data_IF_035541972241
#
_entry.id   IF_035541972241
#
_cell.length_a   1.000
_cell.length_b   1.000
_cell.length_c   1.000
_cell.angle_alpha   90.00
_cell.angle_beta   90.00
_cell.angle_gamma   90.00
#
_symmetry.space_group_name_H-M   'P 1'
#
loop_
_entity.id
_entity.type
_entity.pdbx_description
1 polymer ?
#
# COMPACT_ATOMS: atom_id res chain seq x y z
N UNK A 1 -4.61 -13.29 29.43
CA UNK A 1 -5.34 -13.61 27.86
C UNK A 1 -3.73 -13.68 26.83
N UNK A 2 -3.34 -14.33 26.25
CA UNK A 2 -2.54 -14.59 25.12
C UNK A 2 -2.26 -13.39 23.89
N UNK A 3 -1.48 -13.16 23.69
CA UNK A 3 -1.55 -11.48 22.64
C UNK A 3 -2.53 -12.04 21.71
N UNK A 4 -3.55 -11.96 21.47
CA UNK A 4 -4.72 -12.65 20.13
C UNK A 4 -4.36 -11.12 19.46
N UNK A 5 -4.26 -11.35 18.02
CA UNK A 5 -3.63 -10.54 17.39
C UNK A 5 -5.42 -9.40 16.94
N UNK A 6 -5.47 -8.18 16.48
CA UNK A 6 -6.80 -6.89 16.34
C UNK A 6 -7.51 -8.05 15.47
N UNK A 7 -7.09 -8.99 14.45
CA UNK A 7 -8.47 -9.51 13.65
C UNK A 7 -9.28 -10.91 14.74
N UNK A 8 -7.90 -11.17 15.39
CA UNK A 8 -9.08 -12.27 16.20
C UNK A 8 -10.01 -11.81 17.22
N UNK A 9 -9.61 -10.74 18.04
CA UNK A 9 -9.68 -10.43 19.07
C UNK A 9 -11.48 -9.75 18.18
N UNK A 10 -11.50 -9.21 17.25
CA UNK A 10 -12.61 -8.57 16.26
C UNK A 10 -13.98 -9.90 16.23
N UNK A 11 -13.26 -10.71 15.49
CA UNK A 11 -13.59 -11.95 15.41
C UNK A 11 -14.82 -12.80 16.86
N UNK A 12 -13.75 -12.99 17.85
CA UNK A 12 -14.22 -13.08 18.74
C UNK A 12 -15.52 -12.66 19.44
N UNK A 13 -15.61 -11.14 19.86
CA UNK A 13 -16.42 -9.91 20.07
C UNK A 13 -17.08 -10.12 19.01
N UNK A 14 -17.11 -10.20 17.73
CA UNK A 14 -18.61 -10.44 17.26
C UNK A 14 -19.04 -11.59 17.32
N UNK A 15 -18.17 -12.87 17.62
CA UNK A 15 -19.44 -14.06 18.16
C UNK A 15 -20.03 -14.21 19.41
N UNK A 16 -19.52 -13.82 20.36
CA UNK A 16 -20.01 -13.24 21.71
C UNK A 16 -20.88 -12.41 21.51
N UNK A 17 -21.11 -11.19 20.61
CA UNK A 17 -22.29 -10.37 20.50
C UNK A 17 -23.47 -11.15 19.36
N UNK A 18 -23.25 -12.47 19.03
CA UNK A 18 -24.57 -12.92 18.17
C UNK A 18 -25.02 -13.66 18.65
N UNK A 19 -25.28 -13.70 20.21
CA UNK A 19 -26.39 -14.80 20.87
C UNK A 19 -26.48 -14.14 22.22
N UNK A 20 -27.71 -14.17 22.53
CA UNK A 20 -28.53 -13.17 23.44
C UNK A 20 -27.87 -13.87 25.13
N UNK A 21 -27.20 -14.91 25.14
CA UNK A 21 -26.53 -15.57 26.26
C UNK A 21 -25.08 -15.15 26.53
N UNK A 22 -24.45 -15.29 25.43
CA UNK A 22 -22.86 -14.46 25.50
C UNK A 22 -22.75 -12.83 25.33
N UNK A 23 -23.85 -12.51 24.78
CA UNK A 23 -23.93 -10.65 24.96
C UNK A 23 -24.37 -10.25 26.41
N UNK A 24 -25.38 -11.12 26.99
CA UNK A 24 -25.32 -10.89 28.54
C UNK A 24 -24.06 -10.78 29.16
N UNK A 25 -23.53 -12.56 29.51
CA UNK A 25 -21.95 -12.41 29.96
C UNK A 25 -21.16 -11.35 30.03
N UNK A 26 -20.66 -10.74 28.02
CA UNK A 26 -19.99 -10.23 27.94
C UNK A 26 -20.22 -8.88 28.75
N UNK A 27 -21.47 -8.27 28.48
CA UNK A 27 -21.91 -6.90 28.86
C UNK A 27 -21.40 -6.85 30.52
N UNK A 28 -22.02 -7.96 31.13
CA UNK A 28 -21.62 -7.77 33.13
C UNK A 28 -20.26 -7.77 32.91
N UNK A 29 -19.57 -9.17 32.29
CA UNK A 29 -18.19 -9.09 32.66
C UNK A 29 -17.05 -7.66 32.37
N UNK A 30 -17.45 -7.07 31.24
CA UNK A 30 -16.11 -6.41 31.07
C UNK A 30 -17.14 -4.73 30.49
N UNK A 31 -17.22 -4.22 31.70
CA UNK A 31 -17.86 -2.52 31.72
C UNK A 31 -17.46 -1.57 30.83
N UNK A 32 -16.68 -2.28 30.43
CA UNK A 32 -15.59 -1.21 29.88
C UNK A 32 -15.21 -1.61 28.03
N UNK A 33 -15.70 -2.29 27.39
CA UNK A 33 -15.54 -2.76 26.55
C UNK A 33 -15.69 -2.21 25.35
N UNK A 34 -14.66 -1.98 24.67
CA UNK A 34 -14.72 -0.93 23.52
C UNK A 34 -15.31 -1.41 22.64
N UNK A 35 -16.38 -1.03 22.31
CA UNK A 35 -17.32 -1.25 20.66
C UNK A 35 -17.55 -0.43 20.03
N UNK A 36 -17.52 -0.89 18.53
CA UNK A 36 -17.77 -0.25 17.44
C UNK A 36 -19.13 0.67 17.07
N UNK A 37 -19.11 2.00 17.05
CA UNK A 37 -21.18 2.37 16.51
C UNK A 37 -21.99 1.09 16.19
N UNK A 38 -21.91 0.56 15.56
CA UNK A 38 -22.57 -0.52 14.63
C UNK A 38 -23.27 -1.61 15.54
N UNK A 39 -21.97 -1.86 16.94
CA UNK A 39 -21.99 -2.95 17.81
C UNK A 39 -23.10 -2.21 18.97
N UNK A 40 -22.76 -0.77 19.28
CA UNK A 40 -23.46 0.10 20.03
C UNK A 40 -25.22 0.14 19.34
N UNK A 41 -25.03 0.72 18.05
CA UNK A 41 -26.52 0.80 17.87
C UNK A 41 -27.34 -0.41 17.96
N UNK A 42 -26.81 -2.01 17.45
CA UNK A 42 -27.19 -3.36 17.42
C UNK A 42 -27.83 -3.67 19.33
N UNK A 43 -27.09 -3.24 20.27
CA UNK A 43 -27.32 -3.11 21.72
C UNK A 43 -28.52 -2.37 21.93
N UNK A 44 -28.72 -1.42 21.41
CA UNK A 44 -29.41 -0.47 22.06
C UNK A 44 -30.73 -0.63 21.59
N UNK A 45 -31.19 -1.42 20.00
CA UNK A 45 -32.00 -1.68 19.22
C UNK A 45 -32.59 -3.28 19.47
N UNK A 46 -31.50 -3.91 19.95
CA UNK A 46 -31.95 -5.25 20.60
C UNK A 46 -33.17 -5.74 20.72
N UNK A 47 -34.08 -6.77 20.62
CA UNK A 47 -35.25 -7.29 20.82
C UNK A 47 -35.31 -7.60 22.36
N UNK A 48 -34.41 -8.44 22.91
CA UNK A 48 -33.88 -8.46 24.54
C UNK A 48 -33.74 -7.29 25.90
N UNK A 49 -35.12 -6.86 25.95
CA UNK A 49 -35.08 -5.70 27.15
C UNK A 49 -33.73 -5.69 28.23
N UNK A 50 -33.04 -6.85 28.61
CA UNK A 50 -32.12 -7.06 29.59
C UNK A 50 -31.14 -6.44 28.72
N UNK A 51 -30.47 -6.75 27.97
CA UNK A 51 -29.41 -5.96 27.04
C UNK A 51 -29.62 -4.56 26.18
N UNK A 52 -30.62 -4.29 26.01
CA UNK A 52 -30.59 -2.97 25.98
C UNK A 52 -30.46 -2.01 27.13
N UNK A 53 -31.08 -2.70 28.56
CA UNK A 53 -30.81 -1.98 29.78
C UNK A 53 -29.23 -1.79 30.19
N UNK A 54 -28.79 -3.29 29.55
CA UNK A 54 -27.42 -2.96 30.13
C UNK A 54 -26.16 -2.27 29.27
N UNK A 55 -26.74 -2.27 27.74
CA UNK A 55 -26.55 -1.27 26.65
C UNK A 55 -26.13 -0.01 27.29
N UNK A 56 -27.57 0.64 27.28
CA UNK A 56 -27.85 2.09 27.82
C UNK A 56 -26.86 2.49 29.42
N UNK A 57 -26.80 1.20 30.36
CA UNK A 57 -25.84 1.52 31.10
C UNK A 57 -24.08 1.99 30.59
N UNK A 58 -23.90 1.21 29.54
CA UNK A 58 -22.69 1.64 29.25
C UNK A 58 -22.18 3.17 28.33
N UNK A 59 -23.30 3.22 27.51
CA UNK A 59 -23.52 3.97 26.57
C UNK A 59 -23.65 5.91 27.32
N UNK A 60 -23.48 6.24 28.75
CA UNK A 60 -23.47 7.15 29.59
C UNK A 60 -22.13 7.61 29.18
N UNK A 61 -21.06 7.09 28.34
CA UNK A 61 -20.13 7.45 28.48
C UNK A 61 -19.29 7.10 26.85
N UNK A 62 -19.77 8.17 26.01
CA UNK A 62 -19.21 8.90 24.81
C UNK A 62 -20.73 9.66 23.29
N UNK A 63 -21.06 10.73 24.42
CA UNK A 63 -21.83 11.65 23.34
C UNK A 63 -20.07 11.89 21.75
N UNK A 64 -21.49 11.52 20.87
CA UNK A 64 -20.78 11.89 19.90
C UNK A 64 -20.96 13.74 19.21
N UNK A 65 -20.07 14.55 19.10
CA UNK A 65 -20.25 16.25 19.09
C UNK A 65 -20.60 16.25 17.55
N UNK A 66 -21.48 16.68 17.24
CA UNK A 66 -22.27 17.03 16.23
C UNK A 66 -21.41 17.94 15.31
N UNK A 67 -20.24 18.27 15.65
CA UNK A 67 -19.50 18.93 14.28
C UNK A 67 -17.83 18.79 13.61
N UNK A 68 -18.12 17.96 13.01
CA UNK A 68 -17.11 16.83 12.45
C UNK A 68 -15.46 17.77 11.62
N UNK A 69 -15.68 19.22 11.82
CA UNK A 69 -14.94 19.86 11.23
C UNK A 69 -13.69 20.49 11.96
N UNK A 70 -13.95 20.94 12.82
CA UNK A 70 -13.19 21.28 13.80
C UNK A 70 -12.63 19.97 14.89
N UNK A 71 -13.44 18.88 14.85
CA UNK A 71 -12.87 17.80 15.72
C UNK A 71 -11.66 17.36 14.84
N UNK A 72 -11.91 17.46 13.30
CA UNK A 72 -10.63 16.61 12.73
C UNK A 72 -9.53 17.25 11.76
N UNK A 73 -10.29 18.45 12.28
CA UNK A 73 -9.04 19.51 11.83
C UNK A 73 -6.79 19.09 11.61
N UNK A 74 -6.64 18.83 12.77
CA UNK A 74 -5.83 17.66 12.59
C UNK A 74 -5.31 17.08 11.68
N UNK A 75 -6.46 16.20 11.47
CA UNK A 75 -6.44 14.88 10.28
C UNK A 75 -6.22 15.38 8.80
N UNK A 76 -7.22 16.76 9.00
CA UNK A 76 -7.18 17.59 7.24
C UNK A 76 -6.19 17.85 7.50
N UNK A 77 -5.37 18.72 8.15
CA UNK A 77 -3.87 19.65 8.13
C UNK A 77 -3.07 18.60 7.75
N UNK A 78 -3.08 17.62 8.35
CA UNK A 78 -1.70 16.30 7.93
C UNK A 78 -1.82 15.73 6.48
N UNK A 79 -2.43 16.05 5.81
CA UNK A 79 -2.56 15.58 4.30
C UNK A 79 -1.84 16.74 3.26
N UNK A 80 -1.94 17.52 3.65
CA UNK A 80 -0.30 19.05 2.98
C UNK A 80 0.77 18.59 3.59
N UNK A 81 1.23 17.44 4.52
CA UNK A 81 2.32 17.23 5.45
C UNK A 81 3.41 16.13 3.93
N UNK A 82 4.43 16.60 3.79
CA UNK A 82 5.04 15.29 3.52
C UNK A 82 4.87 13.86 3.57
N UNK A 83 4.36 13.12 2.83
CA UNK A 83 3.90 11.78 2.89
C UNK A 83 5.09 10.45 3.29
N UNK A 84 4.64 9.43 3.94
CA UNK A 84 5.64 8.19 4.18
C UNK A 84 4.97 7.25 3.19
N UNK A 85 5.45 6.98 2.14
CA UNK A 85 4.22 5.69 1.46
C UNK A 85 4.57 4.68 1.58
N UNK A 86 5.67 4.08 2.15
CA UNK A 86 6.16 3.07 2.44
C UNK A 86 5.54 2.82 3.98
N UNK A 87 5.60 3.41 4.65
CA UNK A 87 4.78 3.70 6.43
C UNK A 87 3.11 3.57 5.88
N UNK A 88 3.10 4.30 5.08
CA UNK A 88 1.25 4.07 4.22
C UNK A 88 1.07 2.98 4.12
N UNK A 89 1.99 1.80 3.43
CA UNK A 89 1.62 0.72 2.71
C UNK A 89 1.17 -0.24 3.86
N UNK A 90 2.66 -0.26 4.82
CA UNK A 90 2.40 -1.05 6.11
C UNK A 90 1.27 -0.88 7.15
N UNK A 91 1.06 0.37 7.23
CA UNK A 91 -0.45 0.32 7.80
C UNK A 91 -1.71 0.41 7.25
N UNK A 92 -1.54 0.60 5.85
CA UNK A 92 -2.62 -0.02 5.40
C UNK A 92 -2.94 -1.56 5.12
N UNK A 93 -1.95 -2.14 5.07
CA UNK A 93 -1.75 -3.62 5.61
C UNK A 93 -2.34 -4.05 6.98
N UNK A 94 -2.13 -3.72 7.98
CA UNK A 94 -2.54 -3.23 9.48
C UNK A 94 -4.02 -3.12 9.62
N UNK A 95 -4.42 -2.16 9.16
CA UNK A 95 -5.37 -1.75 9.45
C UNK A 95 -7.10 -1.42 8.11
N UNK A 96 -6.57 -1.39 6.99
CA UNK A 96 -7.25 -1.20 5.67
C UNK A 96 -7.88 -2.25 5.21
N UNK A 97 -6.75 -3.68 5.19
CA UNK A 97 -6.38 -4.51 4.10
C UNK A 97 -7.08 -5.70 5.12
N UNK A 98 -7.52 -4.91 6.24
CA UNK A 98 -8.68 -6.09 6.96
C UNK A 98 -9.97 -6.19 6.59
N UNK A 99 -10.33 -5.27 5.36
CA UNK A 99 -11.70 -5.37 4.67
C UNK A 99 -11.43 -4.83 3.26
N UNK A 100 -10.49 -4.13 2.67
CA UNK A 100 -10.53 -3.49 1.55
C UNK A 100 -9.26 -4.56 0.86
N UNK A 101 -9.58 -4.39 -0.45
CA UNK A 101 -8.57 -4.77 -1.66
C UNK A 101 -7.69 -3.72 -2.21
N UNK A 102 -6.47 -3.58 -2.19
CA UNK A 102 -5.98 -2.74 -3.12
C UNK A 102 -4.23 -2.92 -3.38
N UNK A 103 -3.84 -2.84 -5.01
CA UNK A 103 -2.66 -3.40 -5.17
C UNK A 103 -2.23 -5.23 -4.92
N UNK A 104 -3.22 -5.96 -4.84
CA UNK A 104 -3.39 -7.18 -4.36
C UNK A 104 -3.29 -8.04 -2.96
N UNK A 105 -2.99 -6.34 -2.25
CA UNK A 105 -3.25 -6.67 -1.00
C UNK A 105 -4.56 -6.69 -0.18
N UNK A 106 -4.68 -7.25 0.93
CA UNK A 106 -5.92 -6.92 1.83
C UNK A 106 -7.24 -8.56 1.34
N UNK A 107 -8.14 -8.10 2.09
CA UNK A 107 -9.59 -9.04 1.41
C UNK A 107 -10.86 -8.39 1.31
N UNK A 108 -11.93 -9.08 0.38
CA UNK A 108 -12.64 -8.53 -0.08
C UNK A 108 -14.41 -8.49 1.00
N UNK A 109 -14.06 -7.38 1.92
CA UNK A 109 -14.69 -7.49 2.65
C UNK A 109 -15.92 -5.80 2.22
N UNK A 110 -15.02 -4.73 2.29
CA UNK A 110 -15.77 -3.85 1.70
C UNK A 110 -15.06 -3.45 0.02
N UNK A 111 -15.25 -2.15 -0.69
CA UNK A 111 -15.16 -1.55 -1.85
C UNK A 111 -13.75 -1.91 -1.94
N UNK A 112 -12.99 -2.45 -3.82
CA UNK A 112 -11.66 -1.83 -3.96
C UNK A 112 -11.28 -0.75 -4.00
N UNK A 113 -10.30 -0.78 -3.18
CA UNK A 113 -9.60 0.47 -3.44
C UNK A 113 -8.86 0.95 -4.76
N UNK A 114 -8.51 0.41 -5.77
CA UNK A 114 -7.58 0.31 -6.94
C UNK A 114 -8.12 1.60 -7.83
N UNK A 115 -9.41 2.17 -7.77
CA UNK A 115 -10.00 3.11 -8.17
C UNK A 115 -9.96 4.61 -7.70
N UNK A 116 -9.41 4.35 -6.58
CA UNK A 116 -9.70 5.36 -5.43
C UNK A 116 -8.90 6.71 -5.96
N UNK A 117 -7.66 6.33 -6.26
CA UNK A 117 -6.66 7.55 -6.99
C UNK A 117 -7.00 8.32 -7.14
N UNK A 118 -7.75 8.77 -8.11
CA UNK A 118 -8.55 10.13 -8.68
C UNK A 118 -9.25 10.67 -7.83
N UNK A 119 -9.77 10.09 -6.93
CA UNK A 119 -10.92 11.11 -5.63
C UNK A 119 -9.53 12.57 -5.01
N UNK A 120 -9.96 13.09 -4.24
CA UNK A 120 -9.72 14.19 -3.74
C UNK A 120 -9.48 13.58 -2.27
N UNK A 121 -7.64 13.79 -1.72
CA UNK A 121 -7.67 12.87 -0.53
C UNK A 121 -8.15 13.52 0.78
N UNK A 122 -8.84 14.87 1.12
CA UNK A 122 -9.79 15.33 1.86
C UNK A 122 -11.36 14.43 1.90
N UNK A 123 -11.12 13.94 0.27
CA UNK A 123 -13.22 12.73 0.29
C UNK A 123 -12.47 11.49 0.98
N UNK A 124 -11.25 11.25 0.41
CA UNK A 124 -11.09 9.61 1.43
C UNK A 124 -10.90 9.83 2.89
N UNK A 125 -10.54 10.92 3.25
CA UNK A 125 -10.11 11.01 4.31
C UNK A 125 -11.60 11.23 5.59
N UNK A 126 -12.46 11.74 4.73
CA UNK A 126 -13.37 12.12 5.36
C UNK A 126 -14.58 10.60 5.21
N UNK A 127 -14.29 9.91 4.48
CA UNK A 127 -15.01 8.30 4.58
C UNK A 127 -14.73 7.86 5.04
N UNK A 128 -13.02 7.83 6.21
CA UNK A 128 -12.39 7.15 7.06
C UNK A 128 -12.65 7.60 8.24
N UNK A 129 -12.94 8.44 8.27
CA UNK A 129 -13.48 9.18 9.64
C UNK A 129 -14.92 8.84 9.55
N UNK A 130 -15.92 9.18 9.02
CA UNK A 130 -17.07 9.38 8.93
C UNK A 130 -17.38 8.03 8.16
N UNK A 131 -17.56 6.54 8.40
CA UNK A 131 -17.47 6.03 7.43
C UNK A 131 -19.23 5.57 7.12
N UNK A 132 -20.40 6.20 7.86
CA UNK A 132 -21.38 6.05 7.68
C UNK A 132 -22.12 6.91 7.07
N UNK A 133 -21.08 8.03 6.44
CA UNK A 133 -21.70 9.43 5.64
C UNK A 133 -21.83 8.85 4.64
N UNK A 134 -21.76 8.11 3.98
CA UNK A 134 -21.33 7.60 2.50
C UNK A 134 -21.16 6.27 2.22
N UNK A 135 -22.56 5.35 1.96
CA UNK A 135 -21.96 3.78 1.78
C UNK A 135 -21.86 2.98 0.42
N UNK A 136 -20.95 2.80 0.15
CA UNK A 136 -20.86 2.21 -1.43
C UNK A 136 -21.98 1.42 -1.86
N UNK A 137 -22.49 1.57 -2.83
CA UNK A 137 -23.96 0.65 -3.46
C UNK A 137 -22.97 -1.21 -3.37
N UNK A 138 -23.78 -1.81 -2.83
CA UNK A 138 -23.42 -3.21 -2.75
C UNK A 138 -22.62 -3.47 -1.16
N UNK A 139 -22.30 -2.33 -0.51
CA UNK A 139 -21.48 -2.58 0.38
C UNK A 139 -22.38 -2.36 1.63
N UNK A 140 -23.75 -1.93 1.74
CA UNK A 140 -24.50 -1.56 2.62
C UNK A 140 -24.70 -3.05 3.65
N UNK A 141 -24.71 -2.38 5.17
CA UNK A 141 -24.58 -3.67 6.48
C UNK A 141 -25.95 -4.04 6.52
N UNK A 142 -26.43 -4.97 6.70
CA UNK A 142 -27.45 -6.49 7.07
C UNK A 142 -27.23 -6.49 8.09
N UNK A 143 -28.78 -6.20 8.78
CA UNK A 143 -28.46 -6.86 10.16
C UNK A 143 -29.69 -8.67 9.88
N UNK A 144 -29.44 -9.55 10.31
CA UNK A 144 -29.76 -10.94 9.71
C UNK A 144 -30.29 -11.63 11.32
N UNK A 145 -31.34 -11.18 12.08
CA UNK A 145 -32.09 -12.10 13.33
C UNK A 145 -32.62 -13.61 12.81
N UNK A 146 -31.86 -13.93 13.61
CA UNK A 146 -32.72 -15.93 12.81
C UNK A 146 -34.25 -15.87 13.99
N UNK A 147 -34.99 -16.99 13.72
CA UNK A 147 -35.04 -18.01 14.56
C UNK A 147 -34.23 -18.41 16.05
N UNK A 148 -34.87 -18.39 16.93
CA UNK A 148 -34.01 -18.89 18.23
C UNK A 148 -33.37 -17.61 18.94
N UNK A 149 -33.82 -16.07 18.38
CA UNK A 149 -32.64 -15.04 18.88
C UNK A 149 -31.14 -15.12 18.68
N UNK A 150 -30.75 -15.79 17.66
CA UNK A 150 -29.00 -14.96 17.03
C UNK A 150 -29.27 -14.15 16.17
N UNK A 151 -28.44 -13.31 16.13
CA UNK A 151 -27.99 -11.94 14.97
C UNK A 151 -26.91 -12.04 14.47
N UNK A 152 -26.92 -12.13 13.01
CA UNK A 152 -25.68 -11.57 12.04
C UNK A 152 -25.80 -10.41 11.73
N UNK A 153 -24.41 -9.84 11.74
CA UNK A 153 -24.16 -8.07 11.01
C UNK A 153 -23.18 -8.53 10.22
N UNK A 154 -23.23 -7.83 8.91
CA UNK A 154 -22.40 -7.91 7.89
C UNK A 154 -23.05 -7.55 6.45
N UNK A 155 -22.09 -7.44 5.37
CA UNK A 155 -22.39 -7.02 4.12
C UNK A 155 -22.59 -8.19 3.47
N UNK A 156 -24.23 -8.21 2.45
CA UNK A 156 -24.60 -9.17 1.49
C UNK A 156 -23.69 -9.94 0.66
N UNK A 157 -22.96 -10.85 0.79
CA UNK A 157 -22.43 -11.37 -0.77
C UNK A 157 -22.81 -12.35 -1.36
N UNK A 158 -23.93 -12.60 -1.01
CA UNK A 158 -24.76 -13.29 -2.06
C UNK A 158 -26.32 -13.65 -1.84
N UNK A 159 -27.34 -13.32 -2.89
CA UNK A 159 -28.82 -13.59 -2.20
C UNK A 159 -29.40 -14.89 -2.96
N UNK A 160 -30.13 -15.58 -2.66
CA UNK A 160 -30.89 -17.01 -3.41
C UNK A 160 -32.78 -16.82 -3.23
N UNK A 161 -33.11 -17.61 -3.54
CA UNK A 161 -34.45 -18.22 -2.96
C UNK A 161 -34.25 -18.77 -1.95
N UNK A 162 -33.47 -19.67 -1.48
CA UNK A 162 -33.25 -20.24 -0.52
C UNK A 162 -32.41 -20.23 0.89
N UNK A 163 -30.97 -19.07 0.57
CA UNK A 163 -30.55 -18.66 1.47
C UNK A 163 -29.64 -17.00 0.94
N UNK A 164 -29.40 -16.38 2.14
CA UNK A 164 -28.26 -15.72 1.86
C UNK A 164 -26.66 -16.01 2.39
N UNK A 165 -25.75 -14.99 2.03
CA UNK A 165 -24.67 -15.18 2.66
C UNK A 165 -24.24 -13.94 3.29
N UNK A 166 -23.82 -13.34 4.45
CA UNK A 166 -22.98 -12.37 4.85
C UNK A 166 -21.86 -12.62 5.08
N UNK A 167 -21.18 -11.40 4.38
CA UNK A 167 -19.50 -11.62 4.97
C UNK A 167 -19.51 -10.50 5.61
N UNK A 168 -19.02 -10.96 7.23
CA UNK A 168 -19.36 -10.15 8.64
C UNK A 168 -17.64 -9.45 8.87
N UNK A 169 -17.81 -8.50 9.75
CA UNK A 169 -16.26 -8.06 10.34
C UNK A 169 -14.87 -9.27 10.46
N UNK A 170 -13.95 -8.74 9.77
CA UNK A 170 -12.56 -9.35 9.64
C UNK A 170 -13.04 -10.58 8.64
N UNK A 171 -13.80 -10.09 7.73
CA UNK A 171 -13.69 -11.62 6.69
C UNK A 171 -14.44 -12.96 6.93
N UNK A 172 -14.91 -13.06 7.83
CA UNK A 172 -15.85 -14.51 7.96
C UNK A 172 -17.40 -14.21 6.72
N UNK A 173 -17.46 -15.63 6.28
CA UNK A 173 -18.60 -15.56 5.96
C UNK A 173 -19.67 -16.65 6.17
N UNK A 174 -21.19 -16.06 6.79
CA UNK A 174 -22.10 -17.18 7.09
C UNK A 174 -23.09 -16.98 6.03
N UNK A 175 -23.36 -18.37 5.75
CA UNK A 175 -24.55 -18.78 4.95
C UNK A 175 -25.78 -19.17 5.88
N UNK A 176 -26.87 -18.14 5.82
CA UNK A 176 -28.17 -18.49 6.23
C UNK A 176 -29.39 -18.77 5.32
N UNK A 177 -30.27 -20.26 5.94
CA UNK A 177 -31.19 -20.10 5.23
C UNK A 177 -32.06 -19.30 5.83
N UNK A 178 -33.30 -19.23 4.49
CA UNK A 178 -34.00 -18.04 4.61
C UNK A 178 -35.33 -18.58 5.63
N UNK A 179 -35.53 -20.07 5.69
CA UNK A 179 -36.15 -20.68 6.63
C UNK A 179 -35.53 -20.58 8.14
N UNK A 180 -34.68 -19.98 8.35
CA UNK A 180 -34.20 -19.77 9.81
C UNK A 180 -33.99 -17.88 10.44
N UNK A 181 -34.55 -17.75 9.12
CA UNK A 181 -34.28 -15.72 9.06
C UNK A 181 -35.92 -15.63 9.50
N UNK A 182 -35.60 -14.59 10.37
CA UNK A 182 -36.72 -14.24 11.02
C UNK A 182 -36.90 -12.72 10.43
N UNK A 183 -36.12 -11.72 10.50
CA UNK A 183 -35.66 -10.74 9.78
C UNK A 183 -34.26 -10.34 8.71
N UNK A 184 -34.26 -9.68 7.90
CA UNK A 184 -33.04 -8.76 7.59
C UNK A 184 -33.60 -7.37 6.90
N UNK A 185 -32.92 -6.68 7.65
CA UNK A 185 -32.68 -5.41 7.43
C UNK A 185 -31.08 -4.89 7.29
N UNK A 186 -31.42 -3.73 6.27
CA UNK A 186 -30.75 -2.69 6.26
C UNK A 186 -30.06 -1.99 7.33
N UNK A 187 -29.13 -1.11 7.42
CA UNK A 187 -29.02 -0.18 8.38
C UNK A 187 -27.85 1.16 7.63
N UNK A 188 -28.18 2.10 8.06
CA UNK A 188 -27.89 3.25 7.78
C UNK A 188 -26.47 3.42 8.62
N UNK A 189 -25.41 2.34 8.69
CA UNK A 189 -24.49 2.35 9.59
C UNK A 189 -22.85 1.27 8.76
N UNK A 190 -22.03 1.92 8.51
CA UNK A 190 -21.38 1.26 7.75
C UNK A 190 -20.24 -0.21 9.07
N UNK A 191 -20.03 -0.89 8.13
CA UNK A 191 -19.25 -2.26 8.72
C UNK A 191 -17.73 -1.70 8.59
N UNK A 192 -17.33 -0.50 7.96
CA UNK A 192 -16.22 0.15 8.75
C UNK A 192 -15.88 0.86 9.46
N UNK A 193 -15.44 0.50 10.60
CA UNK A 193 -14.77 1.25 12.14
C UNK A 193 -15.03 2.63 12.23
N UNK A 194 -16.01 2.93 12.88
CA UNK A 194 -15.71 4.71 12.88
C UNK A 194 -14.83 5.69 13.94
N UNK A 195 -13.54 4.40 14.42
CA UNK A 195 -12.42 4.64 15.61
C UNK A 195 -11.21 5.05 15.25
N UNK A 196 -11.39 5.37 13.82
CA UNK A 196 -9.70 5.21 12.62
C UNK A 196 -8.94 6.66 13.77
N UNK A 197 -10.08 7.06 14.32
CA UNK A 197 -9.61 8.61 14.91
C UNK A 197 -8.58 8.58 16.40
N UNK A 198 -9.24 7.79 16.95
CA UNK A 198 -8.70 7.22 18.24
C UNK A 198 -7.58 6.12 18.19
N UNK A 199 -7.81 5.84 16.96
CA UNK A 199 -6.32 4.49 16.59
C UNK A 199 -5.04 4.81 15.93
N UNK A 200 -5.27 5.96 15.05
CA UNK A 200 -4.36 6.53 14.07
C UNK A 200 -3.62 7.51 14.27
N UNK A 201 -2.56 8.45 14.70
CA UNK A 201 -2.39 9.45 14.57
C UNK A 201 -2.77 10.29 13.16
N UNK A 202 -3.26 11.90 13.25
CA UNK A 202 -3.25 12.16 11.96
C UNK A 202 -2.02 12.10 11.00
N UNK A 203 -0.86 11.77 11.23
CA UNK A 203 0.26 11.86 10.26
C UNK A 203 0.36 9.93 9.75
N UNK A 204 -0.39 9.45 10.51
CA UNK A 204 -0.23 7.94 9.83
C UNK A 204 -1.63 7.55 9.12
N UNK A 205 -3.02 8.16 9.59
CA UNK A 205 -4.06 8.14 8.50
C UNK A 205 -3.54 9.05 7.04
N UNK A 206 -2.46 10.60 7.11
CA UNK A 206 -1.73 10.92 5.80
C UNK A 206 -1.41 10.17 4.79
N UNK A 207 -0.45 9.40 5.53
CA UNK A 207 0.37 8.41 4.91
C UNK A 207 -0.01 7.06 4.15
N UNK A 208 -1.91 6.67 4.41
CA UNK A 208 -1.99 5.45 4.12
C UNK A 208 -3.11 6.19 2.99
N UNK A 209 -3.68 7.37 3.40
CA UNK A 209 -4.46 8.15 2.24
C UNK A 209 -3.90 8.46 0.95
N UNK A 210 -1.99 9.11 1.11
CA UNK A 210 -1.15 9.49 0.21
C UNK A 210 -1.09 8.13 -0.21
N UNK A 211 -0.51 6.74 0.17
CA UNK A 211 -0.40 5.94 -0.45
C UNK A 211 -1.52 4.83 -1.23
N UNK A 212 -2.85 4.95 -0.70
CA UNK A 212 -4.02 4.57 -2.00
C UNK A 212 -3.87 5.66 -3.21
N UNK A 213 -3.83 6.95 -2.80
CA UNK A 213 -3.43 7.72 -3.79
C UNK A 213 -2.54 7.87 -4.55
N UNK A 214 -1.37 6.75 -4.11
CA UNK A 214 -0.17 6.96 -4.80
C UNK A 214 -0.46 5.69 -5.51
N UNK A 215 -0.61 6.07 -6.93
CA UNK A 215 -1.17 4.54 -8.27
C UNK A 215 0.47 4.35 -8.71
N UNK A 216 0.42 3.41 -7.61
CA UNK A 216 2.06 2.37 -8.57
C UNK A 216 1.21 1.79 -10.39
N UNK A 217 1.88 2.86 -10.83
CA UNK A 217 1.17 2.21 -12.07
C UNK A 217 1.61 0.79 -12.38
N UNK A 218 0.38 0.42 -12.93
CA UNK A 218 1.18 -1.25 -13.75
C UNK A 218 2.09 -1.37 -14.40
N UNK A 219 2.40 -0.19 -14.86
CA UNK A 219 3.51 0.14 -16.07
C UNK A 219 4.55 0.42 -15.96
N UNK A 220 5.06 0.30 -14.28
CA UNK A 220 6.32 0.43 -13.85
C UNK A 220 6.69 -0.48 -12.59
N UNK A 221 8.10 -0.45 -12.53
CA UNK A 221 8.61 -1.61 -11.34
C UNK A 221 9.55 -0.89 -10.87
N UNK A 222 10.00 -0.30 -9.89
CA UNK A 222 10.72 0.79 -8.58
C UNK A 222 11.60 -0.86 -8.71
N UNK A 223 13.59 -0.53 -8.62
CA UNK A 223 14.42 -1.43 -8.76
C UNK A 223 15.09 -0.76 -7.88
N UNK A 224 15.18 0.28 -7.11
CA UNK A 224 15.93 1.30 -6.32
C UNK A 224 15.18 2.19 -5.76
N UNK A 225 14.09 2.05 -4.54
CA UNK A 225 14.16 3.26 -3.82
C UNK A 225 14.14 3.04 -2.01
N UNK A 226 15.23 3.57 -1.81
CA UNK A 226 15.30 3.53 -0.11
C UNK A 226 15.88 2.37 0.59
N UNK A 227 16.30 1.52 -0.11
CA UNK A 227 16.71 -0.16 -0.06
C UNK A 227 18.50 0.35 0.59
N UNK A 228 18.04 -0.03 1.81
CA UNK A 228 19.55 0.31 2.36
C UNK A 228 20.71 -1.01 1.92
N UNK A 229 20.31 -1.73 1.91
CA UNK A 229 20.97 -3.29 1.14
C UNK A 229 21.59 -3.51 -0.07
N UNK A 230 20.85 -2.44 -0.81
CA UNK A 230 21.47 -2.17 -2.39
C UNK A 230 22.50 -2.04 -2.67
N UNK A 231 23.20 -1.37 -2.09
CA UNK A 231 24.77 -0.97 -2.59
C UNK A 231 25.60 -2.18 -1.62
N UNK A 232 25.32 -2.69 -0.99
CA UNK A 232 26.01 -4.30 -0.70
C UNK A 232 25.68 -5.25 -1.61
N UNK A 233 24.41 -5.22 -2.50
CA UNK A 233 24.33 -6.33 -3.74
C UNK A 233 25.24 -6.12 -4.37
N UNK A 234 25.89 -4.86 -4.90
CA UNK A 234 26.75 -4.68 -6.08
C UNK A 234 28.49 -4.81 -5.52
N UNK A 235 28.46 -6.21 -5.73
CA UNK A 235 29.42 -6.97 -4.71
C UNK A 235 30.78 -7.08 -5.58
N UNK A 236 30.76 -6.67 -6.73
CA UNK A 236 31.99 -6.42 -7.30
C UNK A 236 32.48 -5.35 -8.57
N UNK A 237 33.95 -5.22 -8.76
CA UNK A 237 34.21 -3.91 -9.48
C UNK A 237 35.36 -3.19 -8.08
N UNK A 238 36.34 -2.53 -8.90
CA UNK A 238 37.11 -1.50 -7.75
C UNK A 238 36.54 -0.30 -7.32
N UNK A 239 35.71 0.05 -7.74
CA UNK A 239 35.17 0.94 -6.80
C UNK A 239 34.59 0.95 -5.76
N UNK A 240 33.74 2.39 -4.96
CA UNK A 240 32.72 1.85 -3.90
C UNK A 240 31.37 2.59 -4.04
N UNK A 241 30.45 1.52 -3.16
CA UNK A 241 29.07 1.90 -3.70
C UNK A 241 28.82 2.33 -2.06
N UNK A 242 28.00 2.76 -1.42
CA UNK A 242 27.30 3.58 -0.37
C UNK A 242 26.21 4.38 -0.74
N UNK A 243 25.39 4.03 0.32
CA UNK A 243 24.19 4.71 1.24
C UNK A 243 23.94 5.91 1.06
N UNK A 244 23.54 7.30 -0.04
CA UNK A 244 23.22 8.35 1.04
C UNK A 244 22.26 8.55 1.09
N UNK A 245 21.71 9.66 2.25
CA UNK A 245 20.62 9.80 3.13
C UNK A 245 20.48 11.56 3.00
N UNK A 246 21.23 12.11 2.62
CA UNK A 246 21.42 13.88 3.02
C UNK A 246 20.62 14.22 1.69
N UNK A 247 20.84 13.85 0.47
CA UNK A 247 20.99 14.45 -0.74
C UNK A 247 20.56 14.08 -1.87
N UNK A 248 19.30 13.07 -2.13
CA UNK A 248 18.58 12.27 -2.22
C UNK A 248 17.27 13.05 -3.21
N UNK A 249 16.89 12.82 -4.49
CA UNK A 249 15.99 13.08 -5.07
C UNK A 249 14.32 12.54 -4.66
N UNK A 250 14.43 11.50 -4.47
CA UNK A 250 13.16 10.92 -3.45
C UNK A 250 13.24 10.09 -2.32
N UNK A 251 12.74 9.68 -1.45
CA UNK A 251 12.99 8.88 -0.20
C UNK A 251 13.80 9.26 0.87
N UNK A 252 15.03 8.92 1.84
CA UNK A 252 15.32 8.77 2.42
C UNK A 252 17.07 8.20 2.13
N UNK A 253 16.94 7.32 1.23
CA UNK A 253 18.47 6.94 0.68
C UNK A 253 18.53 7.36 -0.80
N UNK A 254 19.69 7.49 -1.26
CA UNK A 254 20.32 7.22 -2.63
C UNK A 254 21.39 6.68 -3.18
N UNK A 255 21.55 5.68 -3.62
CA UNK A 255 23.22 5.19 -3.84
C UNK A 255 24.12 6.25 -4.86
N UNK A 256 25.35 6.01 -3.91
CA UNK A 256 26.40 7.06 -4.37
C UNK A 256 27.57 5.54 -4.85
N UNK A 257 28.39 5.93 -5.89
CA UNK A 257 29.15 5.49 -6.62
C UNK A 257 30.70 6.66 -6.75
N UNK A 258 32.09 5.60 -6.53
CA UNK A 258 33.20 6.82 -6.55
C UNK A 258 34.19 5.24 -6.82
N UNK A 259 35.31 5.88 -7.34
CA UNK A 259 36.34 4.69 -7.34
C UNK A 259 36.33 4.47 -9.00
N UNK A 260 35.88 4.32 -9.67
CA UNK A 260 35.58 3.68 -11.19
C UNK A 260 33.71 3.13 -11.17
N UNK A 261 33.93 1.35 -10.86
CA UNK A 261 33.06 1.07 -10.93
C UNK A 261 32.64 -0.24 -10.05
N UNK A 262 31.35 0.27 -9.84
CA UNK A 262 30.47 -1.26 -8.65
C UNK A 262 29.44 -1.78 -9.49
N UNK A 263 29.06 -2.97 -9.36
CA UNK A 263 28.53 -3.51 -10.46
C UNK A 263 28.08 -5.29 -9.56
N UNK A 264 26.95 -5.55 -10.53
CA UNK A 264 27.04 -7.45 -9.53
C UNK A 264 26.37 -7.42 -11.00
N UNK A 265 26.83 -8.49 -12.13
CA UNK A 265 26.22 -9.44 -13.02
C UNK A 265 24.97 -10.12 -12.75
N UNK A 266 24.37 -10.38 -11.35
CA UNK A 266 23.32 -11.17 -11.03
C UNK A 266 23.08 -10.87 -9.62
N UNK A 267 21.80 -9.79 -9.60
CA UNK A 267 21.58 -9.11 -8.43
C UNK A 267 20.33 -10.10 -8.31
N UNK A 268 20.26 -10.11 -6.75
CA UNK A 268 18.80 -11.70 -6.32
C UNK A 268 17.52 -11.51 -6.31
N UNK A 269 16.60 -12.16 -7.22
CA UNK A 269 15.48 -11.84 -8.01
C UNK A 269 15.43 -11.13 -8.86
N UNK A 270 16.28 -10.41 -9.96
CA UNK A 270 16.65 -9.79 -10.59
C UNK A 270 16.57 -10.86 -12.05
N UNK A 271 15.07 -10.91 -12.78
CA UNK A 271 15.35 -11.17 -14.26
C UNK A 271 14.25 -10.46 -15.00
N UNK A 272 14.47 -9.47 -15.48
CA UNK A 272 13.48 -8.41 -16.01
C UNK A 272 13.43 -8.88 -17.82
N UNK A 273 11.91 -8.97 -17.89
CA UNK A 273 12.26 -8.74 -19.83
C UNK A 273 12.22 -7.69 -20.07
N UNK A 274 12.84 -7.26 -20.89
CA UNK A 274 12.58 -6.30 -22.30
C UNK A 274 12.44 -7.05 -23.09
N UNK A 275 11.14 -6.04 -23.55
CA UNK A 275 10.49 -6.71 -25.35
C UNK A 275 9.89 -5.29 -25.78
N UNK A 276 9.94 -5.65 -27.13
CA UNK A 276 9.21 -4.20 -27.92
C UNK A 276 7.50 -3.64 -27.31
N UNK A 277 7.07 -4.63 -27.08
CA UNK A 277 5.87 -4.42 -26.78
C UNK A 277 5.62 -5.43 -25.45
N UNK A 278 5.61 -4.79 -24.30
CA UNK A 278 5.40 -5.35 -22.65
C UNK A 278 3.97 -5.83 -22.53
N UNK A 279 3.93 -7.35 -22.23
CA UNK A 279 2.36 -7.93 -22.27
C UNK A 279 2.32 -8.28 -20.94
N UNK A 280 3.42 -9.34 -20.35
CA UNK A 280 3.29 -10.06 -19.15
C UNK A 280 3.98 -9.54 -18.01
N UNK A 281 3.86 -9.79 -16.74
CA UNK A 281 3.93 -8.91 -15.67
C UNK A 281 5.56 -8.72 -15.39
N UNK A 282 6.42 -9.36 -15.79
CA UNK A 282 7.98 -9.34 -15.85
C UNK A 282 8.10 -8.87 -16.83
N UNK A 283 7.48 -8.34 -17.70
CA UNK A 283 8.15 -7.75 -19.08
C UNK A 283 8.05 -5.90 -19.39
N UNK A 284 9.28 -5.79 -19.91
CA UNK A 284 9.36 -3.89 -19.44
C UNK A 284 10.02 -3.58 -20.61
N UNK A 285 9.81 -2.11 -21.26
CA UNK A 285 10.72 -1.53 -22.50
C UNK A 285 11.55 -0.66 -22.08
N UNK A 286 11.14 0.36 -21.36
CA UNK A 286 12.31 1.35 -20.89
C UNK A 286 12.43 1.52 -19.16
N UNK A 287 13.57 2.13 -19.10
CA UNK A 287 14.01 2.23 -17.78
C UNK A 287 14.78 4.10 -17.74
N UNK A 288 13.76 4.06 -16.17
CA UNK A 288 14.28 5.47 -15.43
C UNK A 288 15.22 5.53 -14.51
N UNK A 289 16.01 6.50 -14.82
CA UNK A 289 17.17 6.53 -13.60
C UNK A 289 17.57 8.23 -13.33
N UNK A 290 17.49 8.86 -12.17
CA UNK A 290 17.79 9.47 -11.61
C UNK A 290 19.47 9.74 -11.48
N UNK A 291 20.87 10.39 -12.35
CA UNK A 291 21.67 10.56 -12.02
C UNK A 291 22.08 12.24 -11.84
N UNK A 292 23.13 12.01 -10.91
CA UNK A 292 23.62 13.32 -10.05
C UNK A 292 25.54 13.27 -10.27
N UNK A 293 26.37 13.39 -10.71
CA UNK A 293 27.01 14.03 -10.37
C UNK A 293 27.81 14.99 -9.30
N UNK A 294 28.47 14.29 -8.17
CA UNK A 294 29.20 15.33 -7.18
C UNK A 294 30.41 16.10 -8.15
N UNK A 295 31.64 15.15 -7.88
CA UNK A 295 32.68 16.14 -8.99
C UNK A 295 32.86 14.59 -9.97
N UNK A 296 31.89 13.76 -10.30
CA UNK A 296 32.23 13.25 -11.45
C UNK A 296 32.28 13.87 -12.68
N UNK A 297 32.83 13.46 -13.68
CA UNK A 297 32.94 14.13 -14.79
C UNK A 297 31.96 13.61 -15.93
N UNK A 298 32.34 11.74 -15.61
CA UNK A 298 31.35 11.26 -16.46
C UNK A 298 30.27 10.75 -15.60
N UNK A 299 29.22 9.89 -16.05
CA UNK A 299 28.80 8.67 -15.06
C UNK A 299 28.45 7.36 -16.31
N UNK A 300 27.95 6.52 -16.16
CA UNK A 300 28.04 5.05 -16.78
C UNK A 300 26.76 4.18 -16.04
N UNK A 301 25.98 3.28 -16.73
CA UNK A 301 25.32 2.53 -16.49
C UNK A 301 25.76 1.56 -17.53
N UNK A 302 25.46 -0.13 -17.36
CA UNK A 302 25.90 -0.91 -17.86
C UNK A 302 24.42 -2.04 -16.95
N UNK A 303 23.69 -2.67 -18.23
CA UNK A 303 22.93 -3.76 -17.77
C UNK A 303 23.46 -5.44 -18.34
N UNK A 304 23.36 -6.16 -17.21
CA UNK A 304 23.53 -7.84 -17.84
C UNK A 304 22.41 -8.05 -18.32
N UNK A 305 22.54 -9.09 -19.08
CA UNK A 305 22.33 -10.26 -20.02
C UNK A 305 22.16 -11.41 -19.49
N UNK A 306 21.97 -11.90 -18.68
CA UNK A 306 21.64 -14.01 -18.32
C UNK A 306 23.41 -13.89 -17.26
N UNK A 307 23.31 -13.19 -16.61
CA UNK A 307 24.57 -12.57 -15.93
C UNK A 307 25.89 -11.83 -16.33
N UNK A 308 25.58 -11.62 -17.89
CA UNK A 308 26.76 -11.09 -18.88
C UNK A 308 26.77 -9.81 -19.06
N UNK A 309 27.91 -8.53 -18.79
CA UNK A 309 27.80 -7.14 -19.32
C UNK A 309 27.63 -7.42 -20.82
N UNK A 310 27.54 -5.90 -21.38
CA UNK A 310 28.09 -5.90 -22.72
C UNK A 310 29.74 -6.06 -22.70
N UNK A 311 30.27 -6.45 -24.13
CA UNK A 311 31.61 -6.14 -24.18
C UNK A 311 31.69 -4.67 -24.93
N UNK A 312 33.03 -4.48 -24.41
CA UNK A 312 33.32 -2.96 -24.17
C UNK A 312 33.39 -2.27 -25.72
N UNK A 313 34.07 -3.15 -26.38
CA UNK A 313 34.33 -2.69 -28.00
C UNK A 313 32.49 -2.45 -29.14
N UNK A 314 31.28 -2.41 -27.82
CA UNK A 314 29.84 -2.42 -28.47
C UNK A 314 29.17 -1.89 -27.81
N UNK A 315 28.41 -0.34 -28.31
CA UNK A 315 27.01 0.45 -27.41
C UNK A 315 26.23 -0.43 -27.60
N UNK A 316 26.44 -1.41 -27.15
CA UNK A 316 24.71 -2.02 -26.40
C UNK A 316 24.57 -2.65 -24.99
N UNK A 317 23.79 -2.02 -24.54
CA UNK A 317 23.33 -1.86 -23.52
C UNK A 317 24.16 -1.30 -21.93
N UNK A 318 24.63 -0.45 -22.90
CA UNK A 318 25.70 0.63 -21.83
C UNK A 318 25.34 2.06 -23.02
N UNK A 319 25.12 2.70 -21.38
CA UNK A 319 24.70 4.44 -21.39
C UNK A 319 25.66 5.44 -20.36
N UNK A 320 26.05 6.49 -21.22
CA UNK A 320 26.08 7.51 -20.36
C UNK A 320 26.14 9.20 -20.56
N UNK A 321 26.52 9.30 -19.63
CA UNK A 321 26.53 10.87 -19.48
C UNK A 321 27.86 11.91 -19.01
N UNK A 322 27.59 13.23 -19.56
CA UNK A 322 29.13 13.62 -19.52
C UNK A 322 29.86 13.27 -20.29
N UNK A 323 31.51 12.70 -19.57
CA UNK A 323 32.89 12.51 -20.45
C UNK A 323 32.72 10.99 -20.21
N UNK A 324 33.37 10.46 -21.36
CA UNK A 324 33.25 9.11 -21.33
C UNK A 324 34.91 8.33 -21.40
N UNK A 325 35.54 8.77 -20.69
CA UNK A 325 37.05 8.35 -20.03
C UNK A 325 37.16 6.58 -20.30
N UNK A 326 36.48 5.99 -20.28
CA UNK A 326 36.50 4.53 -19.83
C UNK A 326 36.85 4.04 -21.07
N UNK A 327 37.04 4.22 -22.41
CA UNK A 327 37.61 3.92 -23.41
C UNK A 327 36.45 2.95 -24.08
N UNK A 328 35.42 2.70 -23.71
CA UNK A 328 34.34 1.42 -24.01
C UNK A 328 33.37 2.60 -24.93
N UNK A 329 33.08 2.07 -26.20
CA UNK A 329 31.63 2.29 -26.66
C UNK A 329 30.58 1.99 -26.17
N UNK A 330 29.98 3.55 -25.86
CA UNK A 330 28.78 3.35 -25.05
C UNK A 330 27.66 4.59 -25.62
N UNK A 331 26.75 4.05 -25.36
CA UNK A 331 25.53 5.25 -25.66
C UNK A 331 25.14 6.67 -25.19
N UNK A 332 25.74 8.02 -25.78
CA UNK A 332 25.52 8.98 -24.66
C UNK A 332 24.08 9.19 -24.74
N UNK A 333 23.58 9.32 -23.53
CA UNK A 333 22.09 9.86 -23.10
C UNK A 333 22.55 12.25 -23.24
N UNK A 334 24.27 11.98 -22.73
CA UNK A 334 23.61 13.58 -22.60
C UNK A 334 25.57 14.04 -22.84
N UNK A 335 25.88 15.28 -23.59
CA UNK A 335 26.90 15.59 -23.34
C UNK A 335 27.15 16.23 -21.82
N UNK A 336 26.38 17.06 -21.43
CA UNK A 336 26.62 17.50 -19.92
C UNK A 336 26.36 16.55 -18.61
N UNK A 337 26.92 16.51 -17.96
CA UNK A 337 27.35 16.65 -16.66
C UNK A 337 26.56 16.80 -16.15
N UNK A 338 25.08 15.88 -15.42
CA UNK A 338 24.11 16.66 -14.38
C UNK A 338 24.92 16.95 -12.75
N UNK A 339 25.18 18.20 -12.28
CA UNK A 339 25.33 18.51 -11.04
C UNK A 339 24.44 18.97 -10.37
N UNK A 340 23.00 19.09 -10.74
CA UNK A 340 21.61 18.71 -10.26
C UNK A 340 20.84 17.08 -10.68
N UNK A 341 19.99 17.22 -9.90
CA UNK A 341 19.74 15.55 -9.91
C UNK A 341 18.40 15.48 -11.53
N UNK A 342 19.07 14.73 -12.43
CA UNK A 342 18.69 14.56 -13.79
C UNK A 342 17.67 13.48 -14.14
N UNK A 343 16.50 12.87 -14.43
CA UNK A 343 15.88 11.64 -14.98
C UNK A 343 16.10 11.31 -16.55
N UNK A 344 16.55 10.46 -16.51
CA UNK A 344 16.82 10.12 -18.06
C UNK A 344 15.94 8.64 -18.05
N UNK A 345 14.95 8.61 -19.22
CA UNK A 345 14.27 7.59 -20.12
C UNK A 345 14.93 7.23 -20.81
N UNK A 346 15.10 5.83 -21.04
CA UNK A 346 16.15 5.02 -21.58
C UNK A 346 15.20 3.94 -22.37
N UNK A 347 15.04 3.62 -23.98
CA UNK A 347 14.62 3.11 -24.27
C UNK A 347 15.31 1.70 -24.57
N UNK A 348 15.09 0.87 -24.01
CA UNK A 348 16.46 -0.28 -23.45
C UNK A 348 16.02 -1.61 -25.00
N UNK A 349 15.14 -1.57 -25.81
CA UNK A 349 14.97 -1.98 -26.75
C UNK A 349 15.47 -1.65 -27.77
N UNK A 350 15.13 -0.36 -28.14
CA UNK A 350 15.37 0.32 -29.67
C UNK A 350 16.73 -0.05 -30.08
N UNK A 351 17.58 -0.16 -29.24
CA UNK A 351 18.96 -0.63 -29.50
C UNK A 351 19.96 -2.16 -29.46
N UNK A 352 18.78 -2.48 -28.93
CA UNK A 352 19.52 -3.66 -28.27
C UNK A 352 18.25 -5.43 -28.24
N UNK A 353 17.29 -4.84 -29.09
CA UNK A 353 16.24 -6.26 -29.09
C UNK A 353 15.70 -6.60 -27.81
N UNK A 354 15.39 -8.10 -27.64
CA UNK A 354 14.95 -8.73 -26.58
C UNK A 354 16.07 -9.16 -25.81
N UNK A 355 16.07 -9.04 -24.64
CA UNK A 355 16.76 -9.14 -23.47
C UNK A 355 16.32 -9.58 -22.12
N UNK A 356 17.21 -10.28 -21.36
CA UNK A 356 16.96 -10.12 -19.76
C UNK A 356 17.92 -9.30 -18.92
N UNK A 357 17.32 -8.59 -18.32
CA UNK A 357 18.40 -7.51 -17.40
C UNK A 357 18.68 -8.35 -15.97
N UNK A 358 19.42 -9.01 -15.74
CA UNK A 358 20.12 -9.89 -14.31
C UNK A 358 20.54 -8.77 -13.49
N UNK A 359 21.62 -7.71 -13.62
CA UNK A 359 22.16 -6.99 -12.93
C UNK A 359 22.78 -5.70 -13.71
N UNK A 360 23.44 -4.92 -13.04
CA UNK A 360 23.74 -3.60 -13.38
C UNK A 360 25.16 -3.49 -12.94
N UNK A 361 25.98 -2.50 -13.46
CA UNK A 361 27.29 -1.66 -13.43
C UNK A 361 26.92 -0.21 -13.28
N UNK A 362 27.61 0.22 -12.28
CA UNK A 362 27.78 1.72 -12.57
C UNK A 362 28.54 2.59 -12.33
N UNK A 363 29.31 3.43 -13.40
CA UNK A 363 30.53 3.96 -13.12
C UNK A 363 30.50 5.12 -12.99
N UNK A 364 31.70 5.88 -12.60
CA UNK A 364 32.04 7.24 -12.39
C UNK A 364 33.33 6.98 -12.86
N UNK A 365 32.88 8.18 -13.60
CA UNK A 365 34.68 8.67 -14.73
C UNK A 365 35.34 9.79 -13.86
N UNK A 366 36.41 9.85 -12.86
CA UNK A 366 36.87 10.68 -12.22
C UNK A 366 35.94 11.45 -11.02
N UNK A 367 35.78 10.76 -10.09
CA UNK A 367 34.91 11.57 -8.71
C UNK A 367 33.62 10.71 -8.34
N UNK A 368 32.79 11.01 -8.02
CA UNK A 368 31.70 10.90 -7.17
C UNK A 368 30.50 10.62 -7.63
N UNK A 369 29.69 9.87 -8.14
CA UNK A 369 28.27 10.23 -8.82
C UNK A 369 27.20 9.22 -7.64
N UNK A 370 25.87 9.97 -7.43
CA UNK A 370 24.70 10.20 -7.07
C UNK A 370 23.36 9.41 -8.19
N UNK A 371 22.96 8.05 -7.92
CA UNK A 371 22.03 7.69 -8.55
C UNK A 371 20.97 7.78 -7.54
N UNK A 372 19.46 7.59 -8.19
CA UNK A 372 18.16 7.35 -7.40
C UNK A 372 17.11 7.52 -8.69
N UNK A 373 15.95 6.81 -8.17
CA UNK A 373 14.57 6.56 -8.57
C UNK A 373 14.97 5.56 -10.10
N UNK A 374 15.38 4.78 -9.79
CA UNK A 374 15.88 3.30 -10.81
C UNK A 374 14.68 2.80 -11.18
N UNK A 375 13.66 2.75 -12.18
CA UNK A 375 12.61 2.55 -12.30
C UNK A 375 12.18 1.94 -13.75
N UNK A 376 12.13 0.08 -13.97
CA UNK A 376 11.98 0.16 -15.26
C UNK A 376 9.91 0.56 -15.41
N UNK A 377 10.04 0.94 -17.05
CA UNK A 377 8.43 0.97 -17.32
C UNK A 377 8.26 0.03 -18.50
N UNK A 378 7.17 -0.09 -18.85
CA UNK A 378 6.43 -0.85 -19.54
C UNK A 378 6.00 0.08 -21.11
N UNK A 379 5.26 1.18 -20.46
CA UNK A 379 5.08 2.49 -21.83
C UNK A 379 5.75 3.84 -20.67
N UNK A 380 5.56 5.06 -22.41
CA UNK A 380 6.19 6.12 -21.66
C UNK A 380 5.24 7.14 -21.02
#
# INVERSE_FOLDING_TARGET
MPRTTPRLASIIVEELLAYNKTTKELLKTIPNISLSELQVYRLLNHDDSEIRALANSLSNASHVDPEGKEKYKAFYSALSNKPDIQKGGVLFGAHCGTCHQFKGQGISVGPPLDGEAGRPAESLLADVLNPSGEITAGYRTYIAKLNGGIEHTGVLSSESATSIALIKAAGSETQILRSDLASLSPVDLSLMPSTFDKILKPKDLSDIIWFIKNKKTDNSLVLFDDEPRFAESLNAGKGEAAIDEDDCLSGKACLTVSGFQRYSSQLPGWDFNVRKNPKNKDEFRYIRIAMKAVDAKGMMVEFADKGKFPPENKAVRTYYVGDNSTGWQSNQLSKEIPTKWKSYTIDLWKDNGDFTITGMAFTTMGGKGSYDKIELLREL
#
